data_IF_037118569559
#
_entry.id   IF_037118569559
#
_cell.length_a   1.000
_cell.length_b   1.000
_cell.length_c   1.000
_cell.angle_alpha   90.00
_cell.angle_beta   90.00
_cell.angle_gamma   90.00
#
_symmetry.space_group_name_H-M   'P 1'
#
loop_
_entity.id
_entity.type
_entity.pdbx_description
1 polymer ?
#
# COMPACT_ATOMS: atom_id res chain seq x y z
N UNK A 1 -18.37 -10.09 30.23
CA UNK A 1 -18.91 -8.91 29.15
C UNK A 1 -17.96 -8.02 28.96
N UNK A 2 -17.06 -7.26 29.49
CA UNK A 2 -16.09 -6.64 29.12
C UNK A 2 -14.90 -7.16 27.70
N UNK A 3 -14.49 -8.82 27.72
CA UNK A 3 -13.99 -9.30 26.84
C UNK A 3 -14.50 -9.30 25.48
N UNK A 4 -15.99 -8.92 25.73
CA UNK A 4 -16.90 -9.54 24.82
C UNK A 4 -16.83 -7.86 23.71
N UNK A 5 -17.07 -7.37 24.27
CA UNK A 5 -17.19 -5.55 24.07
C UNK A 5 -15.55 -5.47 23.74
N UNK A 6 -14.52 -5.48 23.96
CA UNK A 6 -13.21 -4.99 23.46
C UNK A 6 -12.92 -5.81 22.64
N UNK A 7 -13.24 -7.73 22.25
CA UNK A 7 -13.42 -8.12 21.02
C UNK A 7 -13.86 -7.55 19.59
N UNK A 8 -14.76 -7.26 20.09
CA UNK A 8 -16.42 -6.74 19.06
C UNK A 8 -15.21 -5.34 18.55
N UNK A 9 -15.08 -4.34 19.31
CA UNK A 9 -14.46 -3.44 18.93
C UNK A 9 -13.50 -3.10 17.85
N UNK A 10 -12.25 -4.61 18.31
CA UNK A 10 -11.12 -4.61 17.38
C UNK A 10 -11.73 -4.98 16.00
N UNK A 11 -12.72 -6.06 16.10
CA UNK A 11 -13.33 -6.40 14.70
C UNK A 11 -14.21 -5.36 13.73
N UNK A 12 -14.87 -4.20 14.61
CA UNK A 12 -15.46 -3.25 13.68
C UNK A 12 -13.96 -2.28 13.46
N UNK A 13 -13.00 -2.56 13.86
CA UNK A 13 -11.87 -1.53 13.26
C UNK A 13 -11.26 -2.42 12.05
N UNK A 14 -10.99 -3.41 12.45
CA UNK A 14 -10.33 -4.32 11.05
C UNK A 14 -11.17 -4.29 9.89
N UNK A 15 -13.25 -4.33 10.39
CA UNK A 15 -13.82 -4.01 9.10
C UNK A 15 -13.84 -2.88 8.12
N UNK A 16 -13.48 -1.91 9.38
CA UNK A 16 -13.41 -0.17 8.79
C UNK A 16 -11.90 -0.41 8.11
N UNK A 17 -11.04 -0.67 8.61
CA UNK A 17 -9.64 -0.52 8.21
C UNK A 17 -9.83 -1.38 6.68
N UNK A 18 -10.24 -2.19 6.86
CA UNK A 18 -11.00 -3.41 5.08
C UNK A 18 -11.46 -3.14 4.49
N UNK A 19 -12.43 -2.14 4.44
CA UNK A 19 -13.09 -1.33 3.88
C UNK A 19 -12.49 -0.03 2.84
N UNK A 20 -11.68 0.31 4.47
CA UNK A 20 -11.07 2.01 3.56
C UNK A 20 -9.60 1.10 2.44
N UNK A 21 -9.10 0.09 2.69
CA UNK A 21 -8.52 0.09 1.95
C UNK A 21 -8.96 -0.75 0.62
N UNK A 22 -10.13 -1.15 0.64
CA UNK A 22 -10.61 -1.84 -0.96
C UNK A 22 -11.14 -0.62 -1.56
N UNK A 23 -11.64 0.75 -0.77
CA UNK A 23 -11.98 1.74 -1.37
C UNK A 23 -10.82 2.36 -2.55
N UNK A 24 -9.65 2.67 -1.39
CA UNK A 24 -8.41 2.69 -2.24
C UNK A 24 -8.08 1.88 -3.11
N UNK A 25 -7.97 1.01 -3.21
CA UNK A 25 -7.50 -0.35 -4.16
C UNK A 25 -8.26 -0.02 -5.57
N UNK A 26 -9.96 0.42 -5.14
CA UNK A 26 -10.91 0.47 -6.48
C UNK A 26 -10.59 1.28 -7.08
N UNK A 27 -10.12 2.63 -6.53
CA UNK A 27 -9.69 3.97 -7.30
C UNK A 27 -8.52 4.01 -7.45
N UNK A 28 -7.23 3.32 -7.09
CA UNK A 28 -6.03 2.69 -7.72
C UNK A 28 -6.13 2.47 -8.85
N UNK A 29 -6.86 1.12 -8.83
CA UNK A 29 -7.61 0.32 -10.65
C UNK A 29 -8.23 1.01 -11.37
N UNK A 30 -9.39 2.31 -10.59
CA UNK A 30 -10.33 2.65 -11.77
C UNK A 30 -8.85 3.77 -12.83
N UNK A 31 -8.49 4.82 -11.46
CA UNK A 31 -6.69 5.17 -12.34
C UNK A 31 -6.36 4.14 -13.30
N UNK A 32 -5.80 3.19 -13.21
CA UNK A 32 -4.77 2.36 -14.21
C UNK A 32 -6.23 2.04 -15.60
N UNK A 33 -6.98 2.05 -15.10
CA UNK A 33 -8.01 1.42 -16.62
C UNK A 33 -8.27 3.14 -17.16
N UNK A 34 -8.63 4.03 -16.30
CA UNK A 34 -8.45 5.29 -17.11
C UNK A 34 -7.31 5.59 -18.17
N UNK A 35 -6.32 5.49 -17.54
CA UNK A 35 -4.83 5.48 -18.02
C UNK A 35 -4.47 4.54 -19.13
N UNK A 36 -5.00 3.17 -19.41
CA UNK A 36 -4.55 2.41 -20.54
C UNK A 36 -6.18 2.33 -21.35
N UNK A 37 -7.22 2.34 -21.02
CA UNK A 37 -8.13 2.63 -22.18
C UNK A 37 -8.43 4.03 -22.82
N UNK A 38 -7.80 4.59 -22.43
CA UNK A 38 -8.71 6.17 -22.75
C UNK A 38 -9.79 6.55 -22.27
N UNK A 39 -10.61 5.98 -21.45
CA UNK A 39 -11.85 5.97 -21.35
C UNK A 39 -11.97 7.28 -20.48
N UNK A 40 -13.14 7.99 -20.91
CA UNK A 40 -13.20 9.38 -20.29
C UNK A 40 -14.15 9.49 -19.23
N UNK A 41 -14.84 8.44 -19.04
CA UNK A 41 -15.98 8.05 -18.17
C UNK A 41 -15.37 7.55 -16.80
N UNK A 42 -15.27 8.38 -15.71
CA UNK A 42 -14.88 7.31 -14.46
C UNK A 42 -15.76 6.88 -13.96
N UNK A 43 -16.80 6.83 -14.15
CA UNK A 43 -18.19 5.99 -13.36
C UNK A 43 -17.98 4.50 -14.35
N UNK A 44 -17.48 4.72 -15.56
CA UNK A 44 -17.55 3.00 -16.17
C UNK A 44 -15.76 2.61 -15.61
N UNK A 45 -15.11 3.36 -15.81
CA UNK A 45 -13.69 2.96 -15.63
C UNK A 45 -14.10 2.45 -13.59
N UNK A 46 -14.85 2.90 -12.64
CA UNK A 46 -15.02 2.62 -11.30
C UNK A 46 -16.03 1.18 -11.12
N UNK A 47 -16.98 0.90 -12.23
CA UNK A 47 -17.48 -0.23 -12.16
C UNK A 47 -16.92 -1.39 -12.89
N UNK A 48 -16.04 -1.27 -13.54
CA UNK A 48 -15.25 -1.94 -14.34
C UNK A 48 -14.30 -2.57 -13.48
N UNK A 49 -13.51 -1.33 -12.79
CA UNK A 49 -12.56 -1.77 -11.07
C UNK A 49 -12.96 -2.79 -10.52
N UNK A 50 -14.33 -2.18 -10.05
CA UNK A 50 -14.86 -3.21 -9.42
C UNK A 50 -15.05 -4.12 -9.52
N UNK A 51 -15.91 -5.04 -10.83
CA UNK A 51 -15.91 -5.84 -11.17
C UNK A 51 -14.34 -6.66 -11.32
N UNK A 52 -13.53 -6.11 -11.30
CA UNK A 52 -11.97 -6.66 -11.46
C UNK A 52 -11.69 -7.34 -9.98
N UNK A 53 -12.05 -5.97 -9.32
CA UNK A 53 -11.34 -6.03 -7.67
C UNK A 53 -11.96 -7.11 -6.77
N UNK A 54 -13.57 -7.20 -7.05
CA UNK A 54 -14.14 -8.46 -6.40
C UNK A 54 -13.86 -9.58 -7.08
N UNK A 55 -13.73 -9.82 -8.19
CA UNK A 55 -13.49 -10.76 -8.73
C UNK A 55 -11.71 -11.70 -9.06
N UNK A 56 -11.37 -10.64 -8.04
CA UNK A 56 -9.68 -10.54 -7.83
C UNK A 56 -9.01 -10.27 -6.32
N UNK A 57 -10.03 -10.13 -5.67
CA UNK A 57 -10.05 -10.02 -4.00
C UNK A 57 -8.83 -10.40 -3.21
N UNK A 58 -8.27 -11.57 -3.49
CA UNK A 58 -6.97 -12.13 -2.95
C UNK A 58 -5.88 -11.74 -3.39
N UNK A 59 -5.66 -11.96 -4.97
CA UNK A 59 -4.54 -11.47 -5.30
C UNK A 59 -4.37 -9.69 -5.47
N UNK A 60 -5.42 -8.83 -5.64
CA UNK A 60 -5.25 -7.91 -5.04
C UNK A 60 -4.44 -7.49 -3.87
N UNK A 61 -5.50 -7.80 -2.64
CA UNK A 61 -5.11 -7.35 -1.47
C UNK A 61 -3.57 -8.00 -1.11
N UNK A 62 -3.20 -9.06 -1.54
CA UNK A 62 -2.08 -9.81 -1.41
C UNK A 62 -1.04 -9.15 -1.34
N UNK A 63 -0.95 -8.75 -3.02
CA UNK A 63 0.14 -7.39 -3.63
C UNK A 63 0.05 -6.21 -2.61
N UNK A 64 -1.17 -5.61 -2.40
CA UNK A 64 -0.97 -4.51 -1.33
C UNK A 64 -0.50 -4.74 -0.09
N UNK A 65 -0.94 -5.55 0.20
CA UNK A 65 -0.37 -6.45 1.86
C UNK A 65 1.11 -6.58 2.25
N UNK A 66 1.48 -7.09 0.97
CA UNK A 66 3.20 -7.50 0.82
C UNK A 66 3.88 -6.58 0.73
N UNK A 67 3.53 -5.37 -0.01
CA UNK A 67 4.46 -3.94 0.39
C UNK A 67 3.86 -3.39 1.24
N UNK A 68 3.10 -3.22 1.71
CA UNK A 68 2.67 -2.39 3.25
C UNK A 68 3.77 -3.66 4.00
N UNK A 69 3.87 -4.85 4.26
CA UNK A 69 4.57 -5.64 4.93
C UNK A 69 5.78 -5.22 5.07
N UNK A 70 6.46 -5.13 3.78
CA UNK A 70 7.67 -4.82 3.57
C UNK A 70 7.96 -2.91 4.22
N UNK A 71 7.29 -2.45 3.69
CA UNK A 71 7.02 -0.86 4.39
C UNK A 71 7.39 -1.10 6.20
N UNK A 72 6.59 -1.88 6.75
CA UNK A 72 6.63 -1.71 7.92
C UNK A 72 7.60 -2.67 8.52
N UNK A 73 8.31 -3.36 7.92
CA UNK A 73 9.66 -3.98 8.30
C UNK A 73 10.68 -2.99 8.03
N UNK A 74 10.90 -2.14 6.67
CA UNK A 74 11.97 -0.73 6.96
C UNK A 74 12.04 0.02 7.84
N UNK A 75 10.29 0.41 8.67
CA UNK A 75 10.04 1.58 9.45
C UNK A 75 10.41 0.87 10.96
N UNK A 76 10.36 -0.96 10.82
CA UNK A 76 10.96 -1.41 12.64
C UNK A 76 12.86 -1.33 12.19
N UNK A 77 13.43 -1.51 11.29
CA UNK A 77 14.83 -1.41 10.88
C UNK A 77 15.24 -0.11 11.40
N UNK A 78 14.40 0.78 10.71
CA UNK A 78 14.85 2.11 10.47
C UNK A 78 15.05 3.07 12.28
N UNK A 79 13.34 2.31 13.13
CA UNK A 79 13.72 3.50 14.62
C UNK A 79 14.15 3.03 15.50
N UNK A 80 15.18 1.69 15.71
CA UNK A 80 16.18 1.68 16.74
C UNK A 80 17.38 2.18 16.14
N UNK A 81 17.74 1.86 15.33
CA UNK A 81 19.19 2.69 14.08
C UNK A 81 19.17 3.76 14.13
N UNK A 82 18.05 4.87 14.45
CA UNK A 82 17.74 6.25 14.76
C UNK A 82 18.47 6.64 16.13
N UNK A 83 17.24 6.06 16.79
CA UNK A 83 17.76 6.02 18.14
C UNK A 83 19.03 5.82 18.63
N UNK A 84 19.77 4.53 18.51
CA UNK A 84 21.09 4.30 19.01
C UNK A 84 22.25 5.28 18.22
N UNK A 85 22.21 6.17 16.86
CA UNK A 85 22.95 7.32 16.66
C UNK A 85 22.15 8.66 17.13
N UNK A 86 21.46 8.57 18.20
CA UNK A 86 21.45 10.11 18.46
C UNK A 86 22.29 10.95 19.52
N UNK A 87 23.78 10.48 19.41
CA UNK A 87 24.52 11.24 20.10
C UNK A 87 24.76 12.36 19.25
N UNK A 88 24.78 13.71 20.06
CA UNK A 88 25.48 15.24 19.51
C UNK A 88 26.35 15.36 18.58
N UNK A 89 27.14 14.33 17.73
CA UNK A 89 28.33 14.64 16.99
C UNK A 89 28.03 15.37 15.81
N UNK A 90 28.96 16.07 14.85
CA UNK A 90 28.51 16.39 13.64
C UNK A 90 28.46 15.28 12.69
N UNK A 91 29.19 14.40 12.94
CA UNK A 91 30.02 13.30 12.12
C UNK A 91 28.16 11.76 11.83
N UNK A 92 27.65 12.45 13.15
CA UNK A 92 26.21 11.47 13.71
C UNK A 92 25.20 12.15 12.77
N UNK A 93 25.24 13.33 12.89
CA UNK A 93 24.23 14.04 12.05
C UNK A 93 24.69 13.87 10.98
N UNK A 94 25.32 14.19 10.07
CA UNK A 94 25.64 13.85 8.79
C UNK A 94 24.77 12.20 8.14
N UNK A 95 25.40 11.55 9.38
CA UNK A 95 25.14 9.57 8.71
C UNK A 95 23.40 9.49 8.49
N UNK A 96 22.75 10.35 10.04
CA UNK A 96 21.71 10.50 10.45
C UNK A 96 20.68 10.87 9.06
N UNK A 97 21.28 12.00 8.29
CA UNK A 97 20.99 12.37 7.38
C UNK A 97 20.86 11.79 5.80
N UNK A 98 21.92 11.15 6.19
CA UNK A 98 21.94 10.37 4.72
C UNK A 98 21.47 8.71 4.77
N UNK A 99 21.01 8.37 6.21
CA UNK A 99 20.21 7.43 6.00
C UNK A 99 18.25 7.88 5.42
N UNK A 100 18.22 9.35 5.86
CA UNK A 100 17.11 9.54 6.27
C UNK A 100 16.90 9.93 4.53
N UNK A 101 17.53 10.40 3.84
CA UNK A 101 17.64 10.10 2.54
C UNK A 101 17.66 9.11 1.85
N UNK A 102 17.87 7.57 2.33
CA UNK A 102 17.89 6.18 1.79
C UNK A 102 16.66 5.88 2.22
N UNK A 103 16.32 6.26 3.09
CA UNK A 103 14.69 5.59 4.23
C UNK A 103 13.88 6.24 2.72
N UNK A 104 13.83 7.59 2.41
CA UNK A 104 13.30 8.20 1.97
C UNK A 104 12.83 7.30 0.19
N UNK A 105 14.18 7.44 -0.29
CA UNK A 105 14.12 6.90 -1.67
C UNK A 105 13.61 5.73 -1.94
N UNK A 106 13.95 4.42 -0.42
CA UNK A 106 13.24 2.91 -1.04
C UNK A 106 11.97 3.12 -0.08
N UNK A 107 11.03 3.99 0.42
CA UNK A 107 9.69 4.52 0.58
C UNK A 107 9.72 4.40 -0.74
N UNK A 108 9.62 5.89 -1.51
CA UNK A 108 9.16 5.78 -2.75
C UNK A 108 9.54 4.83 -4.03
N UNK A 109 11.07 3.85 -3.86
CA UNK A 109 10.86 2.91 -4.50
C UNK A 109 9.84 1.41 -4.38
N UNK A 110 9.30 1.48 -3.36
CA UNK A 110 7.98 0.37 -2.41
C UNK A 110 6.93 1.00 -3.41
N UNK A 111 6.65 2.07 -3.12
CA UNK A 111 5.12 2.84 -4.28
C UNK A 111 5.33 2.69 -5.42
N UNK A 112 6.49 2.67 -6.21
CA UNK A 112 6.73 2.50 -7.42
C UNK A 112 6.43 0.94 -7.85
N UNK A 113 6.79 -0.15 -7.10
CA UNK A 113 6.58 -1.35 -6.90
C UNK A 113 5.22 -1.94 -6.94
N UNK A 114 4.59 -1.00 -5.79
CA UNK A 114 3.15 -1.50 -5.36
C UNK A 114 2.73 -0.75 -7.01
N UNK A 115 2.72 0.33 -7.48
CA UNK A 115 2.21 0.53 -9.09
C UNK A 115 2.40 0.09 -10.19
N UNK A 116 3.85 -0.48 -10.45
CA UNK A 116 4.13 -1.49 -11.37
C UNK A 116 3.51 -3.19 -10.86
N UNK A 117 3.37 -3.20 -9.94
CA UNK A 117 2.88 -4.87 -9.70
C UNK A 117 1.20 -4.70 -10.12
N UNK A 118 0.50 -3.28 -9.28
CA UNK A 118 -0.39 -3.14 -9.56
C UNK A 118 -1.23 -3.43 -11.73
N UNK A 119 -0.46 -2.55 -12.08
CA UNK A 119 -0.06 -2.62 -13.75
C UNK A 119 -0.01 -3.90 -13.95
N UNK A 120 0.86 -4.27 -13.66
CA UNK A 120 1.47 -5.93 -14.41
C UNK A 120 0.44 -6.86 -14.33
N UNK A 121 -0.41 -6.99 -12.57
CA UNK A 121 -1.84 -7.53 -12.54
C UNK A 121 -2.69 -6.91 -13.23
N UNK A 122 -3.38 -6.45 -13.29
CA UNK A 122 -4.23 -5.52 -14.42
C UNK A 122 -4.20 -6.26 -15.70
N UNK A 123 -2.67 -5.86 -16.20
CA UNK A 123 -2.68 -6.60 -17.62
C UNK A 123 -2.54 -7.98 -17.99
N UNK A 124 -2.34 -8.48 -16.56
CA UNK A 124 -2.27 -10.22 -16.54
C UNK A 124 -3.61 -10.69 -16.69
N UNK A 125 -4.47 -10.16 -15.67
CA UNK A 125 -5.77 -10.62 -15.60
C UNK A 125 -6.62 -10.18 -16.53
N UNK A 126 -6.65 -8.88 -17.18
CA UNK A 126 -8.08 -8.23 -17.74
C UNK A 126 -7.60 -8.26 -19.54
N UNK A 127 -6.86 -8.55 -19.78
CA UNK A 127 -6.36 -8.51 -21.03
C UNK A 127 -6.23 -10.52 -21.96
N UNK A 128 -6.20 -11.05 -20.71
CA UNK A 128 -5.61 -12.50 -20.51
C UNK A 128 -7.58 -13.27 -20.85
N UNK A 129 -8.65 -12.16 -20.76
CA UNK A 129 -9.91 -13.13 -21.26
C UNK A 129 -10.08 -12.30 -22.48
#
# INVERSE_FOLDING_TARGET
YESVLYWGSWLRLLLRFLGIVLCYLLFDYARIYIVQTGERSTRVALSRSFGFVFGNLRRTITLTFAVWLIGIILLLFYNPFSNWLSDPGTITITILFLMQQLFMLTRMALKLTLFAGEVSLFNALFFSK
#
